data_IF_391470355795
#
_entry.id   IF_391470355795
#
_cell.length_a   1.000
_cell.length_b   1.000
_cell.length_c   1.000
_cell.angle_alpha   90.00
_cell.angle_beta   90.00
_cell.angle_gamma   90.00
#
_symmetry.space_group_name_H-M   'P 1'
#
loop_
_entity.id
_entity.type
_entity.pdbx_description
1 polymer ?
#
# COMPACT_ATOMS: atom_id res chain seq x y z
N UNK A 1 15.61 53.53 -11.89
CA UNK A 1 15.04 53.00 -12.09
C UNK A 1 15.40 51.30 -11.34
N UNK A 2 14.75 50.74 -10.62
CA UNK A 2 14.89 50.11 -9.87
C UNK A 2 13.61 48.51 -10.03
N UNK A 3 14.82 47.40 -10.93
CA UNK A 3 14.43 46.39 -11.18
C UNK A 3 14.42 45.35 -9.90
N UNK A 4 12.99 45.24 -9.51
CA UNK A 4 12.37 44.13 -9.04
C UNK A 4 12.54 42.74 -9.11
N UNK A 5 13.58 41.72 -9.42
CA UNK A 5 13.51 40.64 -9.47
C UNK A 5 12.49 39.96 -8.64
N UNK A 6 11.68 39.38 -9.03
CA UNK A 6 10.39 38.32 -8.40
C UNK A 6 10.96 37.18 -8.83
N UNK A 7 11.85 36.46 -7.46
CA UNK A 7 11.65 35.18 -7.29
C UNK A 7 10.31 34.26 -7.58
N UNK A 8 9.63 33.71 -8.11
CA UNK A 8 8.48 32.67 -8.36
C UNK A 8 9.12 31.64 -7.59
N UNK A 9 9.04 31.27 -6.29
CA UNK A 9 9.31 30.15 -5.64
C UNK A 9 8.20 29.21 -6.68
N UNK A 10 8.93 28.60 -7.33
CA UNK A 10 8.13 27.36 -7.78
C UNK A 10 8.27 25.95 -6.71
N UNK A 11 7.44 25.83 -5.83
CA UNK A 11 7.20 25.09 -5.10
C UNK A 11 6.59 23.71 -5.80
N UNK A 12 7.74 22.80 -6.48
CA UNK A 12 7.12 21.85 -7.35
C UNK A 12 6.76 21.11 -6.57
N UNK A 13 5.40 20.65 -6.05
CA UNK A 13 4.87 19.47 -5.43
C UNK A 13 6.04 18.20 -5.24
N UNK A 14 6.64 18.19 -3.71
CA UNK A 14 7.07 16.53 -4.07
C UNK A 14 6.08 15.32 -4.29
N UNK A 15 6.92 14.68 -5.94
CA UNK A 15 6.16 14.06 -6.69
C UNK A 15 6.78 12.50 -5.50
N UNK A 16 5.17 12.42 -5.01
CA UNK A 16 5.62 11.32 -3.87
C UNK A 16 5.65 9.74 -4.70
N UNK A 17 6.01 8.71 -4.59
CA UNK A 17 6.49 7.96 -5.46
C UNK A 17 4.83 7.35 -4.95
N UNK A 18 3.70 7.24 -5.79
CA UNK A 18 2.70 6.63 -5.51
C UNK A 18 3.24 5.26 -6.45
N UNK A 19 2.39 4.07 -5.73
CA UNK A 19 2.48 2.88 -5.97
C UNK A 19 1.75 2.20 -7.52
N UNK A 20 2.46 2.37 -8.05
CA UNK A 20 2.36 1.64 -9.61
C UNK A 20 1.70 0.52 -9.72
N UNK A 21 0.74 -0.23 -9.60
CA UNK A 21 0.21 -1.75 -9.77
C UNK A 21 -0.37 -1.91 -11.12
N UNK A 22 0.59 -3.33 -11.50
CA UNK A 22 0.33 -3.51 -13.25
C UNK A 22 -0.17 -4.83 -12.88
N UNK A 23 -0.59 -5.54 -14.12
CA UNK A 23 -1.05 -6.37 -14.07
C UNK A 23 -1.31 -6.90 -15.79
N UNK A 24 -1.07 -8.35 -16.00
CA UNK A 24 -1.07 -8.70 -17.37
C UNK A 24 -2.61 -8.52 -18.21
N UNK A 25 -2.06 -7.86 -19.89
CA UNK A 25 -3.65 -7.74 -20.27
C UNK A 25 -4.62 -9.27 -20.38
N UNK A 26 -5.68 -8.62 -20.27
CA UNK A 26 -6.52 -9.47 -20.02
C UNK A 26 -6.62 -10.48 -18.83
N UNK A 27 -6.52 -10.45 -17.80
CA UNK A 27 -5.95 -10.92 -16.12
C UNK A 27 -6.86 -10.00 -15.15
N UNK A 28 -6.94 -11.11 -14.35
CA UNK A 28 -7.24 -11.01 -13.05
C UNK A 28 -6.07 -10.87 -11.74
N UNK A 29 -5.15 -9.93 -11.17
CA UNK A 29 -4.53 -9.88 -10.32
C UNK A 29 -5.41 -9.33 -9.18
N UNK A 30 -4.90 -10.10 -7.83
CA UNK A 30 -5.49 -10.39 -6.87
C UNK A 30 -3.82 -9.26 -5.85
N UNK A 31 -4.24 -8.27 -4.90
CA UNK A 31 -3.18 -7.45 -4.63
C UNK A 31 -3.83 -7.35 -2.82
N UNK A 32 -3.04 -6.70 -2.00
CA UNK A 32 -3.42 -6.68 -0.78
C UNK A 32 -2.33 -5.22 -0.83
N UNK A 33 -2.77 -4.24 -0.29
CA UNK A 33 -2.72 -2.60 0.11
C UNK A 33 -2.75 -2.43 1.38
N UNK A 34 -2.37 -1.65 2.02
CA UNK A 34 -2.52 -0.60 3.38
C UNK A 34 -3.15 0.59 2.98
N UNK A 35 -4.83 0.41 3.72
CA UNK A 35 -4.84 1.86 3.49
C UNK A 35 -4.47 3.14 3.73
N UNK A 36 -4.91 4.16 3.05
CA UNK A 36 -4.33 5.47 3.30
C UNK A 36 -3.23 6.18 2.55
N UNK A 37 -2.76 4.92 1.86
CA UNK A 37 -1.44 5.31 0.97
C UNK A 37 -2.11 5.51 -0.30
N UNK A 38 -1.62 6.42 -1.39
CA UNK A 38 -2.15 6.78 -3.06
C UNK A 38 -1.25 5.62 -3.65
N UNK A 39 -2.78 5.22 -4.37
CA UNK A 39 -2.05 4.26 -5.61
C UNK A 39 -2.59 4.33 -6.58
N UNK A 40 -1.73 3.89 -8.02
CA UNK A 40 -2.06 3.53 -8.97
C UNK A 40 -2.35 3.01 -9.73
N UNK A 41 -3.46 2.20 -10.28
CA UNK A 41 -3.72 0.70 -10.69
C UNK A 41 -3.80 1.08 -12.45
N UNK A 42 -2.48 0.55 -13.10
CA UNK A 42 -2.38 0.85 -14.55
C UNK A 42 -3.37 0.14 -15.67
N UNK A 43 -3.97 1.07 -16.24
CA UNK A 43 -4.48 0.69 -18.00
C UNK A 43 -4.15 1.15 -19.04
N UNK A 44 -3.31 0.95 -19.63
CA UNK A 44 -2.51 1.09 -20.68
C UNK A 44 -3.79 1.41 -22.46
N UNK A 45 -4.77 1.64 -22.06
CA UNK A 45 -6.05 1.64 -23.59
C UNK A 45 -6.77 2.58 -23.01
N UNK A 46 -6.35 3.58 -25.03
CA UNK A 46 -6.77 4.77 -24.46
C UNK A 46 -8.59 4.51 -24.37
N UNK A 47 -8.89 6.06 -23.73
CA UNK A 47 -10.40 5.77 -23.79
C UNK A 47 -11.15 4.97 -22.35
N UNK A 48 -10.49 4.01 -22.29
CA UNK A 48 -10.67 3.37 -21.46
C UNK A 48 -11.82 3.37 -20.02
N UNK A 49 -12.98 2.47 -19.72
CA UNK A 49 -13.58 3.10 -18.79
C UNK A 49 -13.27 2.16 -17.35
N UNK A 50 -13.06 2.66 -16.27
CA UNK A 50 -13.08 2.49 -14.92
C UNK A 50 -14.84 2.05 -14.27
N UNK A 51 -14.62 1.02 -13.32
CA UNK A 51 -16.02 0.33 -13.26
C UNK A 51 -15.33 -0.20 -11.09
N UNK A 52 -16.10 -0.36 -10.35
CA UNK A 52 -16.13 -1.11 -9.35
C UNK A 52 -17.32 -1.88 -8.55
N UNK A 53 -16.38 -2.79 -7.94
CA UNK A 53 -17.23 -3.65 -7.73
C UNK A 53 -17.05 -3.86 -6.10
N UNK A 54 -17.93 -3.63 -4.89
CA UNK A 54 -17.44 -3.99 -3.60
C UNK A 54 -17.84 -5.28 -3.23
N UNK A 55 -16.84 -5.96 -2.35
CA UNK A 55 -16.79 -7.00 -1.64
C UNK A 55 -17.90 -7.58 -1.21
N UNK A 56 -19.37 -6.51 -0.70
CA UNK A 56 -20.40 -6.47 -0.06
C UNK A 56 -21.54 -7.18 -1.33
N UNK A 57 -21.15 -6.99 -2.49
CA UNK A 57 -21.77 -7.44 -3.52
C UNK A 57 -22.55 -6.50 -4.18
N UNK A 58 -22.38 -5.96 -4.22
CA UNK A 58 -22.67 -4.46 -4.89
C UNK A 58 -22.95 -4.31 -6.32
N UNK A 59 -23.87 -3.71 -7.08
CA UNK A 59 -23.58 -3.74 -8.90
C UNK A 59 -22.45 -2.94 -8.84
N UNK A 60 -21.96 -3.38 -10.19
CA UNK A 60 -20.94 -2.37 -10.46
C UNK A 60 -21.13 -1.23 -11.11
N UNK A 61 -20.43 0.23 -10.64
CA UNK A 61 -21.04 1.25 -11.11
C UNK A 61 -19.42 2.10 -11.28
N UNK A 62 -19.69 2.70 -12.58
CA UNK A 62 -18.40 3.63 -13.26
C UNK A 62 -17.59 4.53 -11.75
N UNK A 63 -16.92 4.60 -12.49
CA UNK A 63 -15.52 5.33 -11.17
C UNK A 63 -15.95 6.76 -11.22
N UNK A 64 -16.16 7.10 -12.43
CA UNK A 64 -15.94 8.91 -12.84
C UNK A 64 -16.84 9.73 -11.49
N UNK A 65 -17.54 8.68 -10.96
CA UNK A 65 -18.58 10.01 -9.98
C UNK A 65 -18.02 9.71 -8.34
N UNK A 66 -16.68 9.26 -8.08
CA UNK A 66 -16.25 8.87 -6.83
C UNK A 66 -15.63 9.97 -6.28
N UNK A 67 -15.57 10.71 -5.16
CA UNK A 67 -14.74 11.53 -4.78
C UNK A 67 -13.47 10.85 -4.16
N UNK A 68 -12.30 11.32 -4.65
CA UNK A 68 -10.76 10.62 -4.24
C UNK A 68 -10.53 9.87 -5.44
N UNK A 69 -10.69 9.79 -6.26
CA UNK A 69 -10.50 8.73 -7.49
C UNK A 69 -10.31 9.84 -8.85
N UNK A 70 -8.87 10.03 -9.71
CA UNK A 70 -8.24 10.49 -10.26
C UNK A 70 -7.88 9.35 -11.94
N UNK A 71 -8.70 9.95 -12.97
CA UNK A 71 -8.17 9.28 -14.29
C UNK A 71 -7.04 9.64 -14.47
N UNK A 72 -6.05 8.98 -14.69
CA UNK A 72 -4.63 9.74 -15.50
C UNK A 72 -4.84 9.57 -16.90
N UNK A 73 -3.96 10.70 -16.99
CA UNK A 73 -3.41 10.66 -18.64
C UNK A 73 -2.84 9.33 -19.25
N UNK A 74 -3.36 8.24 -20.09
CA UNK A 74 -2.60 6.95 -20.37
C UNK A 74 -4.10 6.30 -20.05
N UNK A 75 -5.08 7.00 -19.20
CA UNK A 75 -6.47 6.01 -18.58
C UNK A 75 -6.15 4.99 -17.27
N UNK A 76 -5.01 5.07 -17.11
CA UNK A 76 -4.57 4.45 -15.57
C UNK A 76 -5.60 5.30 -14.50
N UNK A 77 -5.50 4.29 -13.05
CA UNK A 77 -6.77 5.32 -11.96
C UNK A 77 -5.98 5.13 -10.90
N UNK A 78 -5.75 6.33 -10.29
CA UNK A 78 -5.21 7.04 -9.14
C UNK A 78 -6.20 6.75 -8.06
N UNK A 79 -6.12 6.27 -7.04
CA UNK A 79 -7.33 5.89 -5.83
C UNK A 79 -5.82 6.87 -4.55
N UNK A 80 -6.53 7.84 -4.13
CA UNK A 80 -6.13 9.27 -3.44
C UNK A 80 -6.38 8.37 -1.90
N UNK A 81 -5.47 8.29 -1.10
CA UNK A 81 -5.78 7.87 0.54
C UNK A 81 -7.24 6.50 0.33
N UNK A 82 -6.89 5.85 -0.12
CA UNK A 82 -7.88 4.82 -0.34
C UNK A 82 -8.34 3.64 1.27
N UNK A 83 -9.69 3.56 1.53
CA UNK A 83 -10.68 3.19 2.28
C UNK A 83 -10.09 1.94 2.91
N UNK A 84 -10.46 1.00 3.77
CA UNK A 84 -10.87 -0.43 3.64
C UNK A 84 -12.42 -0.70 3.11
N UNK A 85 -13.72 0.41 3.21
CA UNK A 85 -14.12 0.15 2.31
C UNK A 85 -14.16 0.12 0.78
N UNK A 86 -13.46 0.21 0.10
CA UNK A 86 -13.30 0.28 -1.15
C UNK A 86 -12.37 -0.78 -1.69
N UNK A 87 -12.40 -1.71 -0.51
CA UNK A 87 -11.53 -3.27 -0.71
C UNK A 87 -12.88 -3.56 -2.09
N UNK A 88 -12.02 -4.42 -3.29
CA UNK A 88 -13.20 -4.83 -3.55
C UNK A 88 -12.66 -5.20 -5.36
N UNK A 89 -13.54 -5.21 -6.52
CA UNK A 89 -13.00 -5.99 -7.72
C UNK A 89 -13.12 -3.83 -8.69
N UNK A 90 -11.46 -3.95 -9.35
CA UNK A 90 -11.64 -2.92 -10.18
C UNK A 90 -11.04 -3.39 -11.35
N UNK A 91 -12.02 -2.90 -12.36
CA UNK A 91 -12.16 -3.35 -13.59
C UNK A 91 -11.84 -2.51 -14.74
N UNK A 92 -11.29 -2.29 -15.43
CA UNK A 92 -10.94 -1.18 -16.88
C UNK A 92 -11.22 -2.21 -18.31
N UNK A 93 -12.03 -1.65 -18.80
CA UNK A 93 -12.83 -1.95 -20.27
C UNK A 93 -12.83 -0.91 -21.19
N UNK A 94 -12.54 -1.32 -22.56
CA UNK A 94 -11.96 -0.55 -23.64
C UNK A 94 -13.86 0.13 -24.24
N UNK A 95 -13.63 0.93 -24.88
CA UNK A 95 -14.75 1.46 -25.76
C UNK A 95 -15.74 0.37 -26.09
N UNK A 96 -15.62 -0.84 -26.02
CA UNK A 96 -16.45 -1.78 -27.36
C UNK A 96 -16.53 -2.68 -25.71
N UNK A 97 -16.66 -2.16 -24.27
CA UNK A 97 -17.05 -3.12 -23.66
C UNK A 97 -16.24 -4.56 -22.85
N UNK A 98 -15.02 -4.67 -23.92
CA UNK A 98 -14.23 -5.15 -23.68
C UNK A 98 -13.19 -5.43 -22.74
N UNK A 99 -12.81 -6.09 -21.86
CA UNK A 99 -11.98 -6.66 -20.43
C UNK A 99 -10.96 -6.38 -20.81
N UNK A 100 -10.24 -5.02 -20.53
CA UNK A 100 -8.38 -4.65 -20.85
C UNK A 100 -7.50 -5.22 -19.05
N UNK A 101 -8.10 -5.23 -17.74
CA UNK A 101 -7.57 -5.85 -16.83
C UNK A 101 -8.17 -5.73 -15.86
N UNK A 102 -8.45 -6.73 -14.99
CA UNK A 102 -8.62 -6.75 -13.67
C UNK A 102 -8.00 -6.90 -12.25
N UNK A 103 -8.32 -5.84 -11.14
CA UNK A 103 -7.83 -5.94 -9.91
C UNK A 103 -8.37 -5.85 -8.77
N UNK A 104 -8.61 -7.32 -8.12
CA UNK A 104 -9.07 -7.50 -7.29
C UNK A 104 -8.52 -6.71 -6.06
N UNK A 105 -8.48 -5.85 -5.09
CA UNK A 105 -8.17 -5.25 -4.23
C UNK A 105 -8.14 -5.35 -2.80
N UNK A 106 -7.47 -5.67 -1.91
CA UNK A 106 -7.50 -5.75 -0.53
C UNK A 106 -7.15 -4.52 -0.14
N UNK A 107 -7.46 -3.28 0.71
CA UNK A 107 -7.33 -2.28 1.78
C UNK A 107 -7.11 -2.73 2.97
N UNK A 108 -6.54 -3.23 3.54
CA UNK A 108 -6.06 -3.69 5.03
C UNK A 108 -6.08 -2.22 6.17
N UNK A 109 -6.52 -2.22 7.04
CA UNK A 109 -6.83 -1.52 7.78
C UNK A 109 -5.47 -0.65 8.31
N UNK A 110 -4.83 0.64 8.04
CA UNK A 110 -3.45 1.40 8.70
C UNK A 110 -3.74 1.97 9.91
N UNK A 111 -4.92 1.53 10.38
CA UNK A 111 -4.90 1.95 11.87
C UNK A 111 -4.60 1.15 12.79
N UNK A 112 -4.92 -0.08 12.50
CA UNK A 112 -5.02 -1.14 13.17
C UNK A 112 -3.56 -2.43 12.85
N UNK A 113 -2.15 -1.66 12.67
CA UNK A 113 -0.81 -1.88 12.30
C UNK A 113 -0.66 -2.32 13.94
N UNK A 114 0.03 -3.82 13.82
CA UNK A 114 0.65 -4.36 14.32
C UNK A 114 2.21 -3.91 14.32
N UNK A 115 2.59 -3.43 15.22
CA UNK A 115 4.12 -3.05 15.00
C UNK A 115 4.95 -3.79 16.04
N UNK A 116 6.14 -4.32 15.49
CA UNK A 116 6.99 -5.11 16.49
C UNK A 116 8.38 -4.65 16.11
N UNK A 117 9.62 -4.20 16.83
CA UNK A 117 10.46 -4.76 16.93
C UNK A 117 11.60 -5.91 17.21
N UNK A 118 12.21 -6.36 16.13
CA UNK A 118 13.25 -7.47 16.45
C UNK A 118 13.94 -7.34 17.45
N UNK A 119 15.32 -6.17 17.11
CA UNK A 119 16.32 -6.17 18.17
C UNK A 119 15.70 -5.79 19.65
N UNK A 120 14.38 -5.28 20.12
CA UNK A 120 13.52 -5.39 21.51
C UNK A 120 13.07 -7.01 21.92
N UNK A 121 13.33 -7.93 21.03
CA UNK A 121 12.69 -9.06 21.20
C UNK A 121 10.89 -9.13 20.90
N UNK A 122 10.66 -8.25 20.31
CA UNK A 122 9.13 -8.73 20.33
C UNK A 122 8.75 -9.10 18.96
N UNK A 123 7.90 -10.36 19.25
CA UNK A 123 7.73 -11.12 18.53
C UNK A 123 6.27 -10.79 17.61
N UNK A 124 6.46 -10.37 16.05
CA UNK A 124 5.33 -11.01 15.29
C UNK A 124 3.90 -11.73 15.64
N UNK A 125 2.75 -11.58 15.27
CA UNK A 125 2.08 -12.14 15.58
C UNK A 125 1.70 -13.68 14.51
N UNK A 126 1.63 -14.61 15.84
CA UNK A 126 1.72 -15.63 15.57
C UNK A 126 0.74 -16.48 14.32
N UNK A 127 0.96 -17.32 13.95
CA UNK A 127 -0.15 -18.26 12.81
C UNK A 127 -1.03 -18.50 13.96
N UNK A 128 -2.48 -18.10 13.04
CA UNK A 128 -3.28 -18.62 14.06
C UNK A 128 -4.61 -19.37 13.23
N UNK A 129 -5.34 -21.28 13.54
CA UNK A 129 -6.30 -21.54 13.08
C UNK A 129 -7.29 -21.13 13.90
N UNK A 130 -8.68 -20.41 12.33
CA UNK A 130 -9.67 -20.38 12.47
C UNK A 130 -10.90 -21.27 12.23
N UNK A 131 -11.84 -20.81 12.39
CA UNK A 131 -13.50 -21.69 11.85
C UNK A 131 -13.84 -20.87 11.28
N UNK A 132 -14.13 -20.63 9.86
CA UNK A 132 -15.08 -19.46 9.13
C UNK A 132 -15.24 -20.50 7.42
N UNK A 133 -16.46 -20.71 7.88
CA UNK A 133 -17.14 -21.95 6.98
C UNK A 133 -16.18 -23.30 6.72
N UNK A 134 -15.05 -23.45 7.10
CA UNK A 134 -14.17 -24.22 7.54
C UNK A 134 -12.88 -24.09 8.58
N UNK A 135 -12.08 -24.83 8.54
CA UNK A 135 -10.49 -24.87 9.22
C UNK A 135 -9.59 -23.96 8.36
N UNK A 136 -9.49 -23.13 8.50
CA UNK A 136 -8.51 -21.87 7.61
C UNK A 136 -7.60 -21.32 8.62
N UNK A 137 -5.86 -21.00 7.98
CA UNK A 137 -4.95 -20.73 8.13
C UNK A 137 -5.03 -19.04 8.13
N UNK A 138 -4.51 -18.39 9.16
CA UNK A 138 -4.81 -16.90 9.10
C UNK A 138 -3.60 -16.33 9.20
N UNK A 139 -2.21 -16.46 8.70
CA UNK A 139 -0.93 -16.38 8.53
C UNK A 139 -0.59 -14.26 8.03
N UNK A 140 0.67 -14.43 8.69
CA UNK A 140 1.16 -12.82 7.44
C UNK A 140 1.80 -13.15 6.27
N UNK A 141 1.54 -12.40 5.32
CA UNK A 141 2.46 -12.23 3.98
C UNK A 141 2.85 -11.28 4.33
N UNK A 142 4.57 -11.21 4.32
CA UNK A 142 5.52 -10.70 4.52
C UNK A 142 6.26 -10.13 3.15
N UNK A 143 5.87 -8.44 2.91
CA UNK A 143 6.87 -8.02 1.97
C UNK A 143 8.21 -8.22 2.15
N UNK A 144 9.38 -8.03 1.20
CA UNK A 144 10.79 -8.13 1.07
C UNK A 144 10.86 -6.87 2.47
N UNK A 145 12.33 -7.43 2.90
CA UNK A 145 12.84 -5.74 3.58
C UNK A 145 13.20 -4.72 2.70
N UNK A 146 13.03 -3.34 3.63
CA UNK A 146 13.73 -2.29 2.76
C UNK A 146 14.64 -2.33 2.94
N UNK A 147 15.69 -1.44 2.20
CA UNK A 147 16.85 -1.26 2.17
C UNK A 147 17.31 -0.61 3.76
N UNK A 148 18.58 -0.89 4.02
CA UNK A 148 18.75 -0.17 5.39
C UNK A 148 18.99 1.60 5.53
N UNK A 149 18.37 1.94 6.08
CA UNK A 149 18.20 3.69 5.99
C UNK A 149 19.36 4.05 6.23
N UNK A 150 20.56 3.41 6.49
CA UNK A 150 21.82 3.96 6.72
C UNK A 150 22.90 2.99 6.49
N UNK A 151 23.89 3.24 5.54
CA UNK A 151 25.22 2.62 5.29
C UNK A 151 26.35 2.73 6.55
N UNK A 152 27.18 2.12 6.96
CA UNK A 152 28.21 2.46 7.27
C UNK A 152 28.68 2.56 8.88
N UNK A 153 27.02 2.84 9.53
CA UNK A 153 27.01 2.27 10.87
C UNK A 153 25.78 2.02 11.08
N UNK A 154 25.05 2.05 12.60
CA UNK A 154 23.74 0.74 12.82
C UNK A 154 22.49 1.45 12.40
N UNK A 155 21.86 1.16 11.73
CA UNK A 155 20.38 2.01 10.55
C UNK A 155 19.47 0.50 11.38
N UNK A 156 18.25 1.29 10.47
CA UNK A 156 17.04 0.07 10.86
C UNK A 156 16.27 -0.20 9.35
N UNK A 157 16.14 -0.80 9.27
CA UNK A 157 14.92 -1.25 8.19
C UNK A 157 13.77 -1.98 8.62
N UNK A 158 12.88 -2.10 7.41
CA UNK A 158 11.39 -2.02 8.17
C UNK A 158 10.59 -3.32 6.90
N UNK A 159 9.66 -4.29 6.69
CA UNK A 159 8.71 -4.87 6.07
C UNK A 159 7.40 -4.68 6.65
N UNK A 160 6.60 -4.73 5.41
CA UNK A 160 5.72 -4.81 5.47
C UNK A 160 4.60 -5.84 5.65
N UNK A 161 3.90 -6.14 6.71
CA UNK A 161 3.24 -7.66 6.50
C UNK A 161 1.65 -7.85 5.91
N UNK A 162 1.06 -8.62 5.15
CA UNK A 162 -0.37 -8.36 5.19
C UNK A 162 -0.99 -9.53 5.64
N UNK A 163 -2.07 -9.63 6.06
CA UNK A 163 -3.00 -10.04 6.27
C UNK A 163 -2.95 -11.34 5.45
N UNK A 164 -3.37 -12.44 5.36
CA UNK A 164 -3.58 -13.65 4.58
C UNK A 164 -4.68 -14.83 5.01
N UNK A 165 -5.20 -15.57 4.44
CA UNK A 165 -6.34 -16.30 4.58
C UNK A 165 -5.87 -17.44 3.47
N UNK A 166 -4.99 -19.11 4.38
CA UNK A 166 -5.14 -19.88 3.39
C UNK A 166 -5.89 -21.33 4.02
N UNK A 167 -6.52 -21.84 2.60
CA UNK A 167 -7.48 -23.29 2.73
C UNK A 167 -6.54 -24.39 2.48
N UNK A 168 -6.51 -25.78 2.46
CA UNK A 168 -5.87 -26.63 2.44
C UNK A 168 -5.73 -26.78 0.75
N UNK A 169 -4.70 -26.71 -0.30
CA UNK A 169 -5.09 -26.98 -1.69
C UNK A 169 -5.40 -25.51 -2.38
N UNK A 170 -5.77 -24.54 -1.42
CA UNK A 170 -6.19 -23.57 -2.69
C UNK A 170 -4.85 -22.48 -2.70
N UNK A 171 -4.96 -21.01 -3.47
CA UNK A 171 -4.01 -20.15 -3.07
C UNK A 171 -4.54 -19.65 -2.08
N UNK A 172 -3.49 -18.86 -1.27
CA UNK A 172 -3.88 -17.56 -0.01
C UNK A 172 -4.47 -16.77 -0.50
N UNK A 173 -5.34 -15.96 -0.33
CA UNK A 173 -6.12 -14.98 -0.19
C UNK A 173 -6.02 -13.70 0.64
N UNK A 174 -5.86 -12.22 0.58
CA UNK A 174 -5.89 -11.43 1.56
C UNK A 174 -7.37 -11.55 2.36
N UNK A 175 -7.33 -11.36 3.76
CA UNK A 175 -8.15 -11.71 5.01
C UNK A 175 -10.00 -11.00 4.14
N UNK A 176 -9.46 -10.04 3.55
CA UNK A 176 -11.18 -9.29 3.43
C UNK A 176 -11.67 -9.42 2.41
N UNK A 177 -10.86 -10.06 0.96
CA UNK A 177 -11.30 -10.55 0.19
C UNK A 177 -12.15 -12.01 0.36
N UNK A 178 -11.47 -12.36 1.62
CA UNK A 178 -11.84 -14.20 1.59
C UNK A 178 -13.09 -13.94 2.48
N UNK A 179 -13.38 -13.13 3.58
CA UNK A 179 -14.09 -12.59 4.35
C UNK A 179 -15.54 -12.42 3.44
N UNK A 180 -15.61 -11.34 2.85
CA UNK A 180 -16.79 -10.78 2.13
C UNK A 180 -17.29 -10.12 2.72
N UNK A 181 -18.88 -10.48 2.71
CA UNK A 181 -19.56 -9.66 3.48
C UNK A 181 -19.61 -10.50 5.24
N UNK A 182 -18.90 -11.63 5.70
CA UNK A 182 -18.88 -11.98 6.83
C UNK A 182 -18.26 -11.16 7.88
N UNK A 183 -18.70 -10.42 9.10
CA UNK A 183 -18.18 -9.55 9.75
C UNK A 183 -17.19 -10.18 11.28
N UNK A 184 -16.48 -11.35 10.70
CA UNK A 184 -15.67 -12.07 11.84
C UNK A 184 -14.54 -11.07 11.40
N UNK A 185 -14.44 -9.88 12.62
CA UNK A 185 -13.43 -9.57 13.26
C UNK A 185 -12.49 -10.17 14.03
N UNK A 186 -11.65 -10.59 13.77
CA UNK A 186 -10.11 -11.25 14.42
C UNK A 186 -9.45 -10.61 14.74
N UNK A 187 -9.37 -10.81 16.10
CA UNK A 187 -7.60 -9.81 16.24
C UNK A 187 -6.42 -10.09 15.57
N UNK A 188 -6.10 -11.78 14.91
CA UNK A 188 -5.37 -11.47 13.93
C UNK A 188 -5.52 -11.12 12.77
N UNK A 189 -6.50 -10.46 11.86
CA UNK A 189 -6.56 -9.72 11.15
C UNK A 189 -6.40 -8.38 11.12
N UNK A 190 -5.20 -8.08 11.08
CA UNK A 190 -4.69 -6.84 11.10
C UNK A 190 -3.27 -6.73 10.00
N UNK A 191 -3.09 -6.28 8.77
CA UNK A 191 -1.60 -6.15 8.60
C UNK A 191 -0.55 -5.52 10.05
N UNK A 192 0.96 -5.87 9.44
CA UNK A 192 2.10 -6.26 10.42
C UNK A 192 2.90 -5.00 10.01
N UNK A 193 3.61 -4.49 10.65
CA UNK A 193 5.34 -3.96 10.35
C UNK A 193 6.24 -4.33 11.00
N UNK A 194 7.53 -4.64 10.68
CA UNK A 194 8.49 -5.17 11.23
C UNK A 194 9.50 -4.13 11.08
N UNK A 195 10.43 -4.17 12.37
CA UNK A 195 11.49 -3.24 12.45
C UNK A 195 12.74 -3.62 12.70
N UNK A 196 13.67 -3.91 12.03
CA UNK A 196 14.78 -4.57 12.58
C UNK A 196 15.76 -3.11 12.47
N UNK A 197 17.08 -3.50 13.40
CA UNK A 197 18.11 -3.10 13.33
C UNK A 197 19.51 -3.53 12.21
N UNK A 198 20.08 -2.71 11.12
CA UNK A 198 20.95 -3.11 10.38
C UNK A 198 22.12 -2.79 10.46
N UNK A 199 23.51 -3.34 9.59
CA UNK A 199 24.44 -2.48 9.59
C UNK A 199 24.94 -3.10 8.53
N UNK A 200 25.06 -2.32 7.49
CA UNK A 200 25.25 -2.45 5.91
C UNK A 200 26.45 -1.86 5.55
N UNK A 201 27.80 -2.28 4.51
CA UNK A 201 28.61 -1.65 4.16
C UNK A 201 27.75 -0.57 3.13
N UNK A 202 28.77 0.60 3.16
CA UNK A 202 28.29 1.74 1.78
C UNK A 202 28.73 0.96 0.75
N UNK A 203 27.97 1.37 -0.14
CA UNK A 203 27.94 1.34 -1.88
C UNK A 203 27.95 2.65 -2.54
N UNK A 204 29.03 3.45 -2.18
CA UNK A 204 29.49 4.50 -2.98
C UNK A 204 28.75 4.64 -4.46
N UNK A 205 29.07 3.82 -5.22
CA UNK A 205 28.46 3.33 -6.81
C UNK A 205 27.18 3.53 -6.35
N UNK A 206 26.48 2.55 -5.80
CA UNK A 206 24.93 3.17 -5.72
C UNK A 206 24.48 4.42 -5.30
N UNK A 207 24.80 4.59 -4.09
CA UNK A 207 24.62 6.16 -3.34
C UNK A 207 24.66 7.57 -4.50
N UNK A 208 25.83 7.25 -5.14
CA UNK A 208 26.62 8.61 -6.38
C UNK A 208 25.33 8.13 -7.32
N UNK A 209 24.57 7.34 -7.53
CA UNK A 209 23.73 6.91 -9.00
C UNK A 209 21.96 6.65 -8.49
N UNK A 210 21.95 7.29 -6.95
CA UNK A 210 20.41 7.21 -6.60
C UNK A 210 19.95 8.54 -6.61
N UNK A 211 19.23 9.27 -7.81
CA UNK A 211 18.71 10.53 -8.24
C UNK A 211 18.17 11.76 -7.17
N UNK A 212 18.15 11.11 -5.78
CA UNK A 212 17.66 11.86 -4.85
C UNK A 212 17.79 11.34 -3.55
N UNK A 213 18.46 11.96 -2.43
CA UNK A 213 18.64 11.55 -1.18
C UNK A 213 17.24 12.07 -0.20
N UNK A 214 16.23 10.83 0.08
CA UNK A 214 15.39 11.34 0.91
C UNK A 214 15.73 10.98 2.39
N UNK A 215 16.33 12.65 2.83
CA UNK A 215 15.97 12.63 4.43
C UNK A 215 14.95 11.98 5.18
N UNK A 216 14.62 11.45 5.41
CA UNK A 216 13.88 11.16 7.09
C UNK A 216 13.71 11.86 7.95
N UNK A 217 14.21 13.61 7.73
CA UNK A 217 14.43 14.75 8.54
C UNK A 217 12.98 14.95 9.59
N UNK A 218 11.99 14.49 10.04
CA UNK A 218 11.34 15.03 10.49
C UNK A 218 11.07 16.16 11.39
N UNK A 219 11.09 17.35 11.16
CA UNK A 219 10.71 18.57 11.89
C UNK A 219 9.80 18.59 12.76
N UNK A 220 10.21 18.19 13.98
CA UNK A 220 8.61 17.67 15.05
C UNK A 220 7.47 19.07 15.08
N UNK A 221 6.62 19.04 14.46
CA UNK A 221 5.29 20.18 15.15
C UNK A 221 4.79 20.73 13.81
N UNK A 222 4.72 20.67 12.57
CA UNK A 222 3.87 20.71 11.50
C UNK A 222 2.77 19.48 11.15
N UNK A 223 1.77 19.41 11.78
CA UNK A 223 0.78 18.90 11.29
C UNK A 223 0.02 19.63 9.91
N UNK A 224 0.05 19.02 8.54
CA UNK A 224 -0.51 19.26 7.58
C UNK A 224 -0.35 18.02 6.85
N UNK A 225 -2.00 17.27 6.27
CA UNK A 225 -2.31 16.37 5.27
C UNK A 225 -1.19 15.53 4.95
N UNK A 226 -1.05 14.19 5.99
CA UNK A 226 -0.79 12.87 5.43
C UNK A 226 -1.18 11.93 6.00
N UNK A 227 -1.92 10.60 5.71
CA UNK A 227 -1.49 9.52 6.39
C UNK A 227 -0.23 8.56 6.23
N UNK A 228 0.17 8.92 7.67
CA UNK A 228 1.64 8.50 7.90
C UNK A 228 1.14 7.08 8.55
N UNK A 229 2.25 6.18 8.58
CA UNK A 229 2.19 4.85 9.88
C UNK A 229 3.03 5.99 10.73
N UNK A 230 2.12 6.51 11.88
CA UNK A 230 2.89 7.08 13.24
C UNK A 230 3.16 5.45 13.58
N UNK A 231 4.75 5.36 13.18
CA UNK A 231 5.40 4.49 13.98
C UNK A 231 5.57 5.02 15.74
N UNK A 232 4.93 4.25 16.75
CA UNK A 232 5.26 4.79 18.30
C UNK A 232 6.48 5.20 18.09
N UNK A 233 6.93 6.03 19.15
CA UNK A 233 8.31 6.60 20.06
C UNK A 233 8.60 5.67 20.34
N UNK A 234 9.32 4.90 19.37
CA UNK A 234 10.12 3.85 19.81
C UNK A 234 11.48 3.67 18.64
N UNK A 235 11.76 4.10 17.79
CA UNK A 235 13.16 4.31 17.42
C UNK A 235 13.96 4.90 18.43
N UNK A 236 15.16 3.81 19.03
CA UNK A 236 16.02 4.39 20.34
C UNK A 236 17.46 4.74 19.65
N UNK A 237 17.03 5.71 18.89
CA UNK A 237 17.56 7.10 18.71
C UNK A 237 17.53 7.82 19.90
N UNK A 238 17.59 7.78 21.20
CA UNK A 238 17.95 8.53 22.27
C UNK A 238 19.01 7.75 22.95
#
# INVERSE_FOLDING_TARGET
MLATLWLLSLSLPTLWAQKLISCAYKSLCQQALVSGNDVVLQCDYPKALWYFSSILGEDPFLLSSMPHIKKLPGSSLQLTNPQPSQTGLYHCQDNDNALVVEYEVDFQDATALHVTHESLGQEPLQNETLRLGGHVLVFTHWEPWQDCNRCGGPGERKRLGYCYIGEPQEKPMPCWLYLRAEKARHSRMRPELQVEACLVPCDHVKEINQPYFIFDIYQLGKLTNNMWLTCPLASIYR
#
